data_IF_215718529269
#
_entry.id   IF_215718529269
#
_cell.length_a   1.000
_cell.length_b   1.000
_cell.length_c   1.000
_cell.angle_alpha   90.00
_cell.angle_beta   90.00
_cell.angle_gamma   90.00
#
_symmetry.space_group_name_H-M   'P 1'
#
loop_
_entity.id
_entity.type
_entity.pdbx_description
1 polymer ?
#
# COMPACT_ATOMS: atom_id res chain seq x y z
N UNK A 1 35.95 -15.68 -20.16
CA UNK A 1 34.77 -14.97 -18.71
C UNK A 1 33.69 -13.86 -19.23
N UNK A 2 32.66 -14.88 -19.71
CA UNK A 2 31.44 -14.36 -20.02
C UNK A 2 30.64 -13.43 -19.04
N UNK A 3 31.25 -11.93 -19.21
CA UNK A 3 30.39 -10.66 -18.30
C UNK A 3 28.95 -11.01 -18.36
N UNK A 4 28.55 -11.46 -17.70
CA UNK A 4 26.68 -11.68 -16.86
C UNK A 4 26.63 -9.98 -16.97
N UNK A 5 26.23 -9.36 -17.93
CA UNK A 5 26.01 -8.33 -18.08
C UNK A 5 24.27 -8.61 -17.60
N UNK A 6 23.81 -8.62 -16.22
CA UNK A 6 22.38 -8.55 -15.48
C UNK A 6 21.91 -7.02 -16.44
N UNK A 7 20.97 -6.94 -17.30
CA UNK A 7 20.58 -6.46 -18.09
C UNK A 7 19.72 -5.16 -17.52
N UNK A 8 20.26 -4.44 -16.48
CA UNK A 8 19.51 -3.51 -15.46
C UNK A 8 19.39 -2.73 -16.39
N UNK A 9 18.25 -2.05 -16.59
CA UNK A 9 17.71 -1.19 -18.07
C UNK A 9 17.49 0.32 -17.42
N UNK A 10 17.90 1.31 -17.60
CA UNK A 10 17.79 2.57 -17.22
C UNK A 10 16.52 3.00 -16.82
N UNK A 11 15.57 2.39 -17.03
CA UNK A 11 13.61 2.33 -17.03
C UNK A 11 13.55 1.47 -15.28
N UNK A 12 14.44 0.67 -14.89
CA UNK A 12 14.55 0.09 -13.61
C UNK A 12 14.94 0.63 -12.60
N UNK A 13 16.24 1.68 -13.05
CA UNK A 13 16.83 2.54 -12.39
C UNK A 13 15.74 3.91 -11.81
N UNK A 14 15.43 4.17 -12.91
CA UNK A 14 14.20 5.61 -12.48
C UNK A 14 12.70 5.15 -11.99
N UNK A 15 12.41 3.68 -12.12
CA UNK A 15 11.52 3.16 -11.36
C UNK A 15 12.29 2.91 -9.96
N UNK A 16 13.20 2.78 -9.48
CA UNK A 16 13.36 2.60 -8.34
C UNK A 16 13.60 4.15 -7.67
N UNK A 17 14.01 4.81 -8.35
CA UNK A 17 14.32 6.49 -8.01
C UNK A 17 12.81 6.87 -7.31
N UNK A 18 11.94 6.63 -8.76
CA UNK A 18 10.93 7.18 -8.32
C UNK A 18 10.22 6.46 -7.41
N UNK A 19 9.85 5.01 -6.95
CA UNK A 19 9.17 4.56 -5.81
C UNK A 19 10.17 4.57 -4.93
N UNK A 20 11.62 5.18 -4.32
CA UNK A 20 12.06 5.02 -3.29
C UNK A 20 11.43 7.18 -2.87
N UNK A 21 10.99 7.86 -3.65
CA UNK A 21 10.67 8.92 -3.64
C UNK A 21 8.95 9.22 -3.16
N UNK A 22 8.30 8.31 -3.59
CA UNK A 22 6.85 7.92 -3.26
C UNK A 22 6.70 7.15 -1.71
N UNK A 23 7.80 6.44 -1.47
CA UNK A 23 7.76 5.72 -0.09
C UNK A 23 8.56 7.10 0.73
N UNK A 24 9.38 7.87 0.52
CA UNK A 24 9.71 9.53 1.36
C UNK A 24 8.52 10.02 1.40
N UNK A 25 8.29 10.30 0.50
CA UNK A 25 6.75 11.04 0.39
C UNK A 25 5.42 10.56 1.50
N UNK A 26 5.33 9.40 1.36
CA UNK A 26 4.00 8.40 2.18
C UNK A 26 4.96 8.30 3.60
N UNK A 27 6.66 8.11 4.04
CA UNK A 27 6.44 8.34 5.38
C UNK A 27 6.41 9.81 5.97
N UNK A 28 7.08 11.02 5.04
CA UNK A 28 6.70 12.23 5.58
C UNK A 28 5.45 12.06 5.70
N UNK A 29 4.30 11.95 4.96
CA UNK A 29 2.91 12.39 5.38
C UNK A 29 2.45 11.30 6.92
N UNK A 30 2.98 10.09 6.90
CA UNK A 30 2.89 9.14 8.11
C UNK A 30 3.81 9.76 9.54
N UNK A 31 4.36 10.96 9.44
CA UNK A 31 4.71 11.67 10.49
C UNK A 31 4.04 12.63 10.26
N UNK A 32 3.42 13.82 9.64
CA UNK A 32 3.01 14.90 9.89
C UNK A 32 1.31 14.57 10.10
N UNK A 33 0.85 13.62 9.37
CA UNK A 33 -0.81 13.29 9.72
C UNK A 33 -1.24 13.08 10.96
N UNK A 34 -2.33 13.19 11.21
CA UNK A 34 -2.70 12.95 12.77
C UNK A 34 -3.35 11.35 12.90
N UNK A 35 -2.52 10.80 13.66
CA UNK A 35 -2.41 9.23 13.50
C UNK A 35 -3.15 8.76 14.70
N UNK A 36 -3.98 9.74 15.69
CA UNK A 36 -4.82 9.18 16.88
C UNK A 36 -4.28 8.18 17.90
N UNK A 37 -4.90 6.58 18.31
CA UNK A 37 -4.00 5.82 19.24
C UNK A 37 -3.46 4.82 18.54
N UNK A 38 -2.85 4.99 17.11
CA UNK A 38 -2.48 4.07 16.51
C UNK A 38 -1.38 4.14 16.73
N UNK A 39 -0.85 2.65 17.03
CA UNK A 39 0.35 2.27 17.54
C UNK A 39 0.83 0.96 16.34
N UNK A 40 2.76 1.10 16.16
CA UNK A 40 3.19 0.28 15.48
C UNK A 40 3.11 -1.23 16.04
N UNK A 41 2.77 -2.28 15.65
CA UNK A 41 2.88 -3.89 16.55
C UNK A 41 3.96 -4.41 16.26
N UNK A 42 4.31 -4.88 18.07
CA UNK A 42 5.69 -5.51 18.17
C UNK A 42 6.40 -6.20 17.50
N UNK A 43 5.33 -7.25 16.70
CA UNK A 43 5.53 -8.33 16.21
C UNK A 43 6.22 -7.74 14.49
N UNK A 44 5.99 -6.39 13.87
CA UNK A 44 5.92 -5.64 12.77
C UNK A 44 7.32 -4.96 13.19
N UNK A 45 7.81 -4.13 14.39
CA UNK A 45 8.98 -3.56 14.94
C UNK A 45 10.19 -4.96 14.87
N UNK A 46 9.89 -6.05 15.00
CA UNK A 46 10.69 -7.12 15.44
C UNK A 46 10.96 -7.20 14.52
N UNK A 47 10.44 -7.57 13.40
CA UNK A 47 10.57 -8.36 11.14
C UNK A 47 11.53 -7.01 10.85
N UNK A 48 11.02 -6.12 11.35
CA UNK A 48 11.77 -4.75 10.08
C UNK A 48 13.19 -4.85 10.70
N UNK A 49 13.05 -4.86 12.28
CA UNK A 49 14.49 -4.81 12.14
C UNK A 49 15.46 -6.04 12.49
N UNK A 50 14.53 -7.30 12.06
CA UNK A 50 15.44 -8.20 11.68
C UNK A 50 16.03 -8.19 10.46
N UNK A 51 15.16 -7.43 9.58
CA UNK A 51 15.61 -7.46 8.08
C UNK A 51 16.45 -6.22 7.86
N UNK A 52 16.33 -4.98 8.56
CA UNK A 52 17.44 -4.10 8.73
C UNK A 52 18.73 -4.75 9.04
N UNK A 53 19.08 -5.75 10.36
CA UNK A 53 19.84 -6.48 10.94
C UNK A 53 20.85 -7.20 9.47
N UNK A 54 19.77 -7.88 8.81
CA UNK A 54 19.83 -9.11 7.85
C UNK A 54 20.88 -8.26 7.21
N UNK A 55 20.33 -7.01 6.00
CA UNK A 55 20.93 -6.11 5.42
C UNK A 55 22.55 -5.26 6.12
N UNK A 56 22.30 -5.29 7.03
CA UNK A 56 23.48 -4.63 7.59
C UNK A 56 24.79 -5.52 7.67
N UNK A 57 24.56 -6.54 7.81
CA UNK A 57 25.08 -7.62 8.27
C UNK A 57 25.59 -8.24 6.50
N UNK A 58 24.84 -8.11 5.55
CA UNK A 58 24.94 -8.28 3.79
C UNK A 58 25.86 -7.14 3.41
N UNK A 59 25.91 -6.42 4.34
CA UNK A 59 27.05 -5.03 3.12
C UNK A 59 28.25 -4.93 4.07
N UNK A 60 28.29 -4.99 5.08
CA UNK A 60 29.26 -5.05 5.21
C UNK A 60 30.39 -6.39 4.88
N UNK A 61 29.73 -7.68 4.92
CA UNK A 61 30.16 -8.59 3.81
C UNK A 61 30.36 -8.05 2.59
N UNK A 62 29.82 -7.64 1.98
CA UNK A 62 29.55 -7.10 0.29
C UNK A 62 30.75 -5.58 -0.05
N UNK A 63 31.18 -4.69 1.54
CA UNK A 63 31.75 -3.77 1.09
C UNK A 63 33.29 -4.52 0.67
N UNK A 64 34.57 -5.51 1.36
CA UNK A 64 35.48 -6.07 1.75
C UNK A 64 35.33 -6.85 0.03
N UNK A 65 34.76 -7.54 -0.54
CA UNK A 65 34.33 -8.54 -1.73
C UNK A 65 33.87 -7.35 -2.42
N UNK A 66 33.42 -6.49 -3.11
CA UNK A 66 32.88 -5.61 -4.02
C UNK A 66 32.07 -5.89 -4.78
N UNK A 67 31.11 -7.08 -3.85
CA UNK A 67 29.98 -7.88 -4.23
C UNK A 67 28.83 -7.16 -4.45
N UNK A 68 28.63 -6.28 -5.20
CA UNK A 68 26.97 -5.34 -5.23
C UNK A 68 25.78 -5.98 -5.85
N UNK A 69 26.34 -6.63 -6.68
CA UNK A 69 24.78 -7.83 -7.50
C UNK A 69 24.49 -8.38 -6.44
N UNK A 70 25.52 -9.37 -5.72
CA UNK A 70 25.10 -10.41 -4.98
C UNK A 70 24.43 -9.88 -3.69
N UNK A 71 24.57 -8.78 -3.36
CA UNK A 71 23.73 -7.76 -2.00
C UNK A 71 22.67 -7.06 -2.77
N UNK A 72 22.36 -6.81 -4.30
CA UNK A 72 21.17 -6.48 -4.66
C UNK A 72 20.14 -7.17 -4.72
N UNK A 73 21.30 -8.43 -5.07
CA UNK A 73 20.13 -9.79 -5.57
C UNK A 73 19.16 -10.31 -4.43
N UNK A 74 20.18 -9.86 -3.28
CA UNK A 74 19.44 -10.92 -1.92
C UNK A 74 18.36 -9.74 -1.50
N UNK A 75 18.43 -8.06 -1.36
CA UNK A 75 18.07 -7.11 -1.34
C UNK A 75 16.03 -7.71 -1.69
N UNK A 76 16.31 -8.02 -3.44
CA UNK A 76 15.51 -8.40 -4.18
C UNK A 76 14.35 -9.37 -3.46
N UNK A 77 15.13 -10.27 -3.08
CA UNK A 77 14.45 -11.18 -2.49
C UNK A 77 14.11 -11.27 -1.16
N UNK A 78 14.51 -10.13 -0.23
CA UNK A 78 14.15 -9.56 1.22
C UNK A 78 12.69 -9.37 0.76
N UNK A 79 13.19 -8.44 -0.35
CA UNK A 79 12.01 -7.37 -0.80
C UNK A 79 10.09 -8.20 -1.17
N UNK A 80 10.76 -9.11 -2.13
CA UNK A 80 9.60 -10.06 -2.65
C UNK A 80 9.08 -10.63 -1.04
N UNK A 81 9.81 -11.26 -0.13
CA UNK A 81 9.20 -11.66 1.06
C UNK A 81 8.60 -10.76 2.12
N UNK A 82 9.13 -9.73 1.92
CA UNK A 82 8.40 -8.25 2.91
C UNK A 82 7.41 -8.11 2.06
N UNK A 83 7.24 -7.88 1.02
CA UNK A 83 6.15 -7.80 -0.06
C UNK A 83 4.56 -8.89 0.36
N UNK A 84 4.65 -10.30 0.85
CA UNK A 84 3.85 -11.25 1.40
C UNK A 84 3.69 -10.65 2.66
N UNK A 85 4.49 -10.29 3.44
CA UNK A 85 4.48 -10.20 4.89
C UNK A 85 3.11 -9.40 5.36
N UNK A 86 3.52 -8.23 4.36
CA UNK A 86 2.99 -7.05 4.63
C UNK A 86 1.70 -6.64 4.25
N UNK A 87 1.02 -7.86 2.61
CA UNK A 87 -0.51 -7.79 2.18
C UNK A 87 -1.07 -8.94 2.62
N UNK A 88 -0.30 -9.88 2.91
CA UNK A 88 -1.61 -11.21 3.93
C UNK A 88 -2.64 -10.26 4.99
N UNK A 89 -1.75 -10.17 6.07
CA UNK A 89 -2.07 -8.94 7.00
C UNK A 89 -3.20 -7.94 6.83
N UNK A 90 -2.81 -7.34 5.76
CA UNK A 90 -3.68 -6.37 4.62
C UNK A 90 -5.17 -7.06 4.17
N UNK A 91 -5.10 -8.03 3.60
CA UNK A 91 -5.64 -8.75 2.90
C UNK A 91 -6.92 -9.28 3.88
N UNK A 92 -6.09 -9.84 4.92
CA UNK A 92 -7.17 -10.82 6.30
C UNK A 92 -7.86 -9.82 6.66
N UNK A 93 -7.71 -8.39 7.51
CA UNK A 93 -8.11 -7.42 8.15
C UNK A 93 -9.19 -6.69 7.16
N UNK A 94 -8.99 -6.61 5.71
CA UNK A 94 -9.87 -6.51 5.19
C UNK A 94 -10.95 -7.20 4.78
N UNK A 95 -10.72 -8.64 4.67
CA UNK A 95 -11.63 -9.60 5.27
C UNK A 95 -12.53 -9.79 6.58
N UNK A 96 -12.03 -9.47 7.32
CA UNK A 96 -12.18 -9.22 8.91
C UNK A 96 -13.35 -8.36 9.07
N UNK A 97 -12.89 -7.25 8.59
CA UNK A 97 -14.22 -6.10 8.81
C UNK A 97 -15.03 -5.62 7.76
N UNK A 98 -14.82 -6.49 6.68
CA UNK A 98 -15.79 -6.40 5.65
C UNK A 98 -16.05 -5.20 4.91
N UNK A 99 -14.63 -4.22 5.12
CA UNK A 99 -14.35 -3.07 4.47
C UNK A 99 -12.78 -2.80 4.10
N UNK A 100 -12.87 -1.95 3.30
CA UNK A 100 -11.67 -1.13 3.22
C UNK A 100 -11.55 0.22 3.36
N UNK A 101 -12.64 0.46 4.08
CA UNK A 101 -12.30 1.98 4.37
C UNK A 101 -11.27 2.28 5.13
N UNK A 102 -10.26 3.54 4.58
CA UNK A 102 -8.85 3.77 5.08
C UNK A 102 -8.26 3.34 4.57
N UNK A 103 -8.33 1.98 3.14
CA UNK A 103 -7.03 1.51 2.63
C UNK A 103 -7.30 2.04 1.65
N UNK A 104 -5.84 2.95 1.01
CA UNK A 104 -5.27 3.77 -0.43
C UNK A 104 -5.28 2.54 -1.39
N UNK A 105 -6.76 2.32 -1.96
CA UNK A 105 -7.11 1.71 -2.69
C UNK A 105 -6.40 2.10 -4.32
N UNK A 106 -6.18 3.79 -4.36
CA UNK A 106 -5.18 4.48 -5.54
C UNK A 106 -3.80 3.85 -5.28
N UNK A 107 -3.25 3.73 -4.29
CA UNK A 107 -1.73 2.83 -4.32
C UNK A 107 -1.46 1.74 -4.85
N UNK A 108 -2.61 0.58 -4.28
CA UNK A 108 -2.64 -0.73 -4.91
C UNK A 108 -2.85 -0.64 -6.66
N UNK A 109 -3.56 0.16 -7.27
CA UNK A 109 -4.04 0.62 -8.56
C UNK A 109 -2.71 0.57 -9.20
N UNK A 110 -1.73 1.98 -8.60
CA UNK A 110 -0.70 2.55 -8.72
C UNK A 110 0.39 0.89 -9.08
N UNK A 111 0.42 0.61 -8.04
CA UNK A 111 1.31 -0.41 -7.83
C UNK A 111 0.48 -1.56 -8.91
N UNK A 112 -0.36 -1.92 -9.31
CA UNK A 112 -0.69 -2.96 -10.38
C UNK A 112 -0.54 -2.30 -11.33
N UNK A 113 -0.92 -0.86 -11.95
CA UNK A 113 0.01 -0.62 -13.03
C UNK A 113 1.52 -0.71 -13.49
N UNK A 114 2.37 -0.12 -12.64
CA UNK A 114 3.71 -0.97 -12.44
C UNK A 114 4.16 -1.66 -12.57
N UNK A 115 3.45 -2.76 -11.81
CA UNK A 115 3.87 -4.01 -12.52
C UNK A 115 3.16 -5.02 -13.57
N UNK A 116 2.39 -4.17 -14.12
CA UNK A 116 1.93 -4.72 -15.48
C UNK A 116 2.78 -4.15 -16.48
N UNK A 117 3.13 -2.79 -16.11
CA UNK A 117 4.06 -1.79 -17.20
C UNK A 117 5.66 -2.66 -17.07
N UNK A 118 6.20 -2.85 -15.91
CA UNK A 118 7.20 -3.11 -15.81
C UNK A 118 7.57 -4.66 -16.04
N UNK A 119 6.75 -6.07 -16.45
CA UNK A 119 6.17 -6.96 -16.93
C UNK A 119 5.92 -6.98 -18.58
N UNK A 120 5.21 -5.59 -19.03
CA UNK A 120 5.34 -5.51 -20.18
C UNK A 120 6.57 -4.72 -21.22
N UNK A 121 7.28 -4.61 -20.25
CA UNK A 121 8.79 -3.70 -20.68
C UNK A 121 9.62 -5.56 -20.69
N UNK A 122 9.93 -6.01 -19.56
CA UNK A 122 10.58 -7.01 -20.03
C UNK A 122 9.93 -8.55 -21.11
N UNK A 123 8.64 -8.52 -21.56
CA UNK A 123 8.31 -8.74 -22.08
C UNK A 123 9.05 -8.51 -23.86
N UNK A 124 8.79 -7.37 -23.73
CA UNK A 124 9.48 -6.02 -24.65
C UNK A 124 10.98 -6.56 -25.72
N UNK A 125 11.65 -6.52 -24.28
CA UNK A 125 12.77 -6.66 -24.06
C UNK A 125 13.26 -7.97 -24.66
N UNK A 126 12.76 -8.99 -24.18
CA UNK A 126 13.17 -10.76 -24.23
C UNK A 126 12.15 -10.70 -25.95
N UNK A 127 11.69 -9.86 -26.92
CA UNK A 127 11.05 -10.03 -28.45
C UNK A 127 12.01 -9.82 -28.59
N UNK A 128 12.75 -8.15 -28.06
CA UNK A 128 13.76 -7.64 -29.29
C UNK A 128 15.11 -8.45 -29.11
N UNK A 129 15.45 -9.00 -28.14
CA UNK A 129 16.83 -9.87 -27.86
C UNK A 129 16.68 -11.27 -28.71
N UNK A 130 15.35 -11.59 -28.94
CA UNK A 130 15.30 -12.93 -29.15
C UNK A 130 15.61 -13.84 -28.17
N UNK A 131 15.33 -13.56 -26.83
CA UNK A 131 15.77 -14.18 -26.20
C UNK A 131 14.74 -13.90 -24.37
N UNK A 132 14.87 -15.21 -23.78
CA UNK A 132 14.34 -14.81 -22.44
C UNK A 132 15.10 -14.66 -21.34
N UNK A 133 16.48 -14.38 -21.29
CA UNK A 133 17.76 -14.18 -20.27
C UNK A 133 17.52 -13.47 -19.36
N UNK A 134 16.87 -11.95 -20.22
CA UNK A 134 15.95 -11.20 -19.25
C UNK A 134 15.44 -11.68 -17.92
N UNK A 135 14.17 -12.56 -18.44
CA UNK A 135 13.54 -13.32 -17.17
C UNK A 135 14.09 -13.66 -16.04
N UNK A 136 15.36 -14.88 -16.83
CA UNK A 136 16.04 -16.12 -15.85
C UNK A 136 17.42 -14.76 -15.32
N UNK A 137 17.61 -14.07 -15.94
CA UNK A 137 18.78 -13.27 -14.97
C UNK A 137 18.02 -12.12 -13.75
N UNK A 138 16.89 -11.97 -14.36
CA UNK A 138 16.14 -10.88 -13.05
C UNK A 138 14.82 -11.37 -12.56
N UNK A 139 15.10 -12.91 -12.13
CA UNK A 139 13.85 -13.65 -11.30
C UNK A 139 13.19 -12.52 -10.29
N UNK A 140 13.92 -12.23 -9.49
CA UNK A 140 13.65 -11.07 -8.47
C UNK A 140 12.19 -10.25 -8.42
N UNK A 141 12.91 -9.50 -10.06
CA UNK A 141 11.63 -8.60 -10.26
C UNK A 141 10.41 -9.13 -11.20
N UNK A 142 10.87 -10.30 -12.09
CA UNK A 142 9.56 -10.64 -12.03
C UNK A 142 8.89 -11.62 -11.07
N UNK A 143 9.75 -12.03 -10.31
CA UNK A 143 8.77 -12.94 -8.59
C UNK A 143 8.10 -11.15 -8.01
N UNK A 144 8.79 -10.37 -7.81
CA UNK A 144 8.00 -9.16 -7.12
C UNK A 144 6.91 -8.50 -7.66
N UNK A 145 6.96 -8.54 -9.00
CA UNK A 145 5.28 -8.11 -10.18
C UNK A 145 4.48 -9.00 -10.04
N UNK A 146 4.99 -10.22 -10.29
CA UNK A 146 3.85 -10.90 -9.94
C UNK A 146 2.68 -11.10 -8.73
N UNK A 147 3.50 -11.22 -7.70
CA UNK A 147 3.05 -11.39 -6.23
C UNK A 147 2.76 -10.01 -5.89
N UNK A 148 3.16 -8.64 -6.50
CA UNK A 148 2.61 -7.20 -6.19
C UNK A 148 0.57 -7.54 -7.02
N UNK A 149 1.38 -7.76 -8.40
CA UNK A 149 -0.26 -8.14 -9.01
C UNK A 149 -0.83 -8.64 -8.71
N UNK A 150 -0.44 -9.74 -8.12
CA UNK A 150 -2.05 -10.51 -7.13
C UNK A 150 -2.39 -9.98 -6.32
N UNK A 151 -1.36 -9.42 -5.35
CA UNK A 151 -2.31 -8.74 -4.36
C UNK A 151 -3.36 -7.90 -4.40
N UNK A 152 -2.62 -7.03 -5.10
CA UNK A 152 -3.18 -5.70 -5.96
C UNK A 152 -4.49 -5.71 -6.51
N UNK A 153 -4.93 -6.87 -7.51
CA UNK A 153 -6.09 -7.62 -7.83
C UNK A 153 -6.56 -8.23 -6.51
N UNK A 154 -6.68 -8.93 -5.72
CA UNK A 154 -6.79 -9.29 -4.43
C UNK A 154 -7.47 -7.67 -3.65
N UNK A 155 -6.75 -6.66 -3.82
CA UNK A 155 -7.31 -5.56 -2.98
C UNK A 155 -8.19 -4.92 -3.43
N UNK A 156 -8.33 -4.93 -5.12
CA UNK A 156 -9.34 -4.32 -6.02
C UNK A 156 -10.24 -5.35 -5.88
N UNK A 157 -10.44 -6.66 -5.65
CA UNK A 157 -11.46 -7.11 -5.65
C UNK A 157 -12.06 -6.95 -4.21
N UNK A 158 -11.84 -6.94 -3.22
CA UNK A 158 -12.15 -6.42 -2.16
C UNK A 158 -12.71 -5.53 -2.22
N UNK A 159 -12.11 -4.34 -2.53
CA UNK A 159 -12.70 -2.65 -2.56
C UNK A 159 -14.04 -2.88 -3.43
N UNK A 160 -13.46 -3.06 -4.63
CA UNK A 160 -14.69 -2.78 -5.61
C UNK A 160 -15.90 -3.80 -5.80
N UNK A 161 -15.64 -5.53 -5.56
CA UNK A 161 -16.60 -6.40 -5.79
C UNK A 161 -17.35 -6.93 -4.13
N UNK A 162 -16.44 -6.99 -3.32
CA UNK A 162 -17.00 -7.62 -2.11
C UNK A 162 -17.25 -6.60 -0.93
N UNK A 163 -16.69 -5.48 -0.79
CA UNK A 163 -16.78 -4.58 0.04
C UNK A 163 -17.21 -2.86 -0.76
N UNK A 164 -18.09 -2.84 -1.64
CA UNK A 164 -18.11 -1.74 -1.72
C UNK A 164 -18.83 -0.40 -0.88
N UNK A 165 -18.12 0.66 -1.28
CA UNK A 165 -18.68 1.13 0.13
C UNK A 165 -19.74 1.83 -0.70
N UNK A 166 -20.90 1.15 0.59
CA UNK A 166 -22.48 1.84 0.51
C UNK A 166 -21.96 3.72 0.46
N UNK A 167 -21.71 4.31 -0.05
CA UNK A 167 -21.97 6.17 0.08
C UNK A 167 -23.77 5.85 0.29
N UNK A 168 -23.53 6.42 1.75
CA UNK A 168 -24.63 6.60 2.60
C UNK A 168 -25.63 7.45 1.64
N UNK A 169 -27.10 7.14 1.32
CA UNK A 169 -28.11 7.85 0.69
C UNK A 169 -28.11 9.23 1.97
N UNK A 170 -27.89 10.16 1.38
CA UNK A 170 -28.26 11.62 2.02
C UNK A 170 -29.38 11.57 3.13
N UNK A 171 -29.66 10.64 4.20
CA UNK A 171 -31.17 10.59 5.10
C UNK A 171 -32.14 11.90 4.83
N UNK A 172 -33.12 11.65 3.47
CA UNK A 172 -33.77 13.09 3.84
C UNK A 172 -34.84 12.22 5.20
N UNK A 173 -34.95 13.75 5.55
CA UNK A 173 -36.39 13.64 6.64
C UNK A 173 -35.49 13.39 8.48
N UNK A 174 -34.71 13.98 8.94
CA UNK A 174 -35.02 13.83 10.25
C UNK A 174 -34.88 15.31 11.14
N UNK A 175 -34.65 15.98 9.69
CA UNK A 175 -34.43 17.64 9.96
C UNK A 175 -36.13 18.49 10.16
N UNK A 176 -36.62 17.65 9.45
CA UNK A 176 -38.33 18.57 9.92
C UNK A 176 -38.92 18.65 11.16
N UNK A 177 -38.03 17.41 11.92
CA UNK A 177 -39.40 17.10 13.62
C UNK A 177 -38.49 18.31 14.58
N UNK A 178 -37.50 18.47 14.61
CA UNK A 178 -36.70 19.34 15.36
C UNK A 178 -37.58 20.79 15.23
N UNK A 179 -37.99 21.52 14.51
CA UNK A 179 -38.06 22.91 14.26
C UNK A 179 -39.43 23.07 14.42
N UNK A 180 -40.38 23.09 15.60
CA UNK A 180 -41.70 23.29 15.99
C UNK A 180 -42.33 22.55 16.33
N UNK A 181 -43.45 22.99 17.51
CA UNK A 181 -43.56 23.71 18.37
C UNK A 181 -43.42 23.81 19.80
N UNK A 182 -42.57 24.06 21.08
CA UNK A 182 -42.43 24.44 21.93
C UNK A 182 -43.21 25.42 22.72
N UNK A 183 -43.51 26.10 22.22
CA UNK A 183 -44.30 27.76 22.08
C UNK A 183 -45.72 27.37 22.22
N UNK A 184 -46.55 27.50 22.88
CA UNK A 184 -47.85 27.36 23.98
C UNK A 184 -47.87 26.73 25.30
N UNK A 185 -46.95 26.75 25.91
CA UNK A 185 -47.37 26.95 27.22
C UNK A 185 -47.07 28.06 28.32
N UNK A 186 -46.87 29.06 27.66
CA UNK A 186 -46.35 30.46 29.03
C UNK A 186 -47.62 31.88 28.12
N UNK A 187 -48.64 31.42 28.72
CA UNK A 187 -49.76 32.66 28.84
C UNK A 187 -50.97 32.53 29.31
N UNK A 188 -50.81 32.45 30.34
CA UNK A 188 -51.86 32.25 31.62
C UNK A 188 -52.48 33.80 32.28
N UNK A 189 -53.24 34.61 32.36
CA UNK A 189 -53.17 36.05 32.93
C UNK A 189 -53.57 35.79 34.06
N UNK A 190 -53.09 36.01 34.86
CA UNK A 190 -53.20 36.37 36.53
C UNK A 190 -54.79 37.44 36.39
N UNK A 191 -56.24 37.35 36.19
CA UNK A 191 -57.27 38.54 36.12
C UNK A 191 -57.41 38.73 38.09
N UNK A 192 -56.99 40.07 38.42
CA UNK A 192 -57.22 40.80 39.19
C UNK A 192 -58.45 41.02 39.59
N UNK A 193 -59.59 40.71 40.30
CA UNK A 193 -60.89 41.56 40.50
C UNK A 193 -60.62 41.13 42.04
N UNK A 194 -61.39 42.32 42.70
CA UNK A 194 -61.69 42.50 44.21
C UNK A 194 -62.68 42.25 44.60
N UNK A 195 -63.40 41.17 45.68
CA UNK A 195 -64.01 41.84 46.56
C UNK A 195 -64.15 40.95 47.82
#
# INVERSE_FOLDING_TARGET
MKLEMIPVAANDVAMSIHAFLMTALLLFQIATYERGNQTFSKIAIGIVSTVWLCIAVCLLTALPSQSWLWLISICNYMQVFMTAIKYIPQAFMNFMRKSTEGFSIGNALLDFSGGVTSNAQMVMQSIDQKSWVNFSGNIGKVLLSLVSIFFDLLFMCQHYILYPSRKASPLPKLKKEISEPLIKSAEQPIVAESV
#
